data_IF_948960473356
#
_entry.id   IF_948960473356
#
_cell.length_a   1.000
_cell.length_b   1.000
_cell.length_c   1.000
_cell.angle_alpha   90.00
_cell.angle_beta   90.00
_cell.angle_gamma   90.00
#
_symmetry.space_group_name_H-M   'P 1'
#
loop_
_entity.id
_entity.type
_entity.pdbx_description
1 polymer ?
#
# COMPACT_ATOMS: atom_id res chain seq x y z
N UNK A 1 14.82 17.06 -13.75
CA UNK A 1 14.93 18.18 -13.06
C UNK A 1 16.61 18.33 -13.01
N UNK A 2 17.20 18.90 -12.20
CA UNK A 2 18.38 19.63 -12.29
C UNK A 2 18.86 20.01 -10.78
N UNK A 3 20.13 19.58 -9.82
CA UNK A 3 20.64 19.89 -8.65
C UNK A 3 21.88 20.33 -8.62
N UNK A 4 22.35 21.20 -8.87
CA UNK A 4 23.42 21.67 -9.04
C UNK A 4 24.41 20.98 -10.46
N UNK A 5 25.42 20.13 -10.00
CA UNK A 5 25.73 19.05 -11.02
C UNK A 5 24.66 17.86 -11.57
N UNK A 6 24.22 17.87 -10.35
CA UNK A 6 23.03 16.40 -10.63
C UNK A 6 22.06 16.74 -11.16
N UNK A 7 21.61 15.42 -11.98
CA UNK A 7 20.40 15.05 -13.23
C UNK A 7 19.22 14.50 -12.57
N UNK A 8 18.14 14.33 -12.26
CA UNK A 8 16.70 13.72 -11.77
C UNK A 8 15.76 13.21 -13.02
N UNK A 9 15.66 12.04 -13.43
CA UNK A 9 14.06 11.75 -13.95
C UNK A 9 13.37 11.87 -12.42
N UNK A 10 12.40 12.30 -12.87
CA UNK A 10 10.96 12.21 -12.04
C UNK A 10 10.29 11.66 -12.84
N UNK A 11 10.13 9.90 -11.49
CA UNK A 11 9.14 9.32 -11.84
C UNK A 11 7.70 9.12 -11.33
N UNK A 12 6.63 9.08 -11.69
CA UNK A 12 5.23 9.09 -11.24
C UNK A 12 5.11 8.01 -10.54
N UNK A 13 5.18 8.00 -8.77
CA UNK A 13 4.90 6.49 -8.32
C UNK A 13 3.69 6.90 -7.40
N UNK A 14 2.14 7.07 -8.13
CA UNK A 14 1.19 7.03 -7.39
C UNK A 14 1.16 5.99 -6.30
N UNK A 15 0.42 6.23 -5.55
CA UNK A 15 -0.22 5.10 -4.66
C UNK A 15 -0.49 5.08 -2.96
N UNK A 16 0.78 5.09 -2.83
CA UNK A 16 0.74 5.34 -1.44
C UNK A 16 0.26 6.63 -1.25
N UNK A 17 0.68 7.69 -1.87
CA UNK A 17 -0.20 9.31 -1.79
C UNK A 17 -0.21 9.38 -3.57
N UNK A 18 -1.44 10.16 -3.68
CA UNK A 18 -1.70 10.52 -5.74
C UNK A 18 -0.15 10.79 -6.12
N UNK A 19 0.25 12.31 -5.44
CA UNK A 19 1.16 12.89 -6.06
C UNK A 19 2.76 12.33 -5.74
N UNK A 20 3.11 10.93 -5.59
CA UNK A 20 4.27 10.47 -5.00
C UNK A 20 5.08 10.57 -6.00
N UNK A 21 6.20 10.68 -6.02
CA UNK A 21 7.42 10.65 -6.92
C UNK A 21 8.81 10.06 -6.40
N UNK A 22 9.18 9.02 -7.16
CA UNK A 22 10.37 9.17 -7.31
C UNK A 22 11.85 9.81 -8.06
N UNK A 23 13.14 9.59 -7.68
CA UNK A 23 14.14 10.95 -8.31
C UNK A 23 15.11 9.89 -8.61
N UNK A 24 15.31 9.36 -10.00
CA UNK A 24 16.21 8.42 -10.46
C UNK A 24 17.66 9.41 -10.80
N UNK A 25 19.11 9.24 -10.53
CA UNK A 25 20.35 9.51 -11.43
C UNK A 25 20.61 8.27 -11.64
N UNK A 26 20.25 8.51 -13.23
CA UNK A 26 21.03 7.18 -14.18
C UNK A 26 22.54 7.16 -14.10
N UNK A 27 23.28 8.17 -13.93
CA UNK A 27 24.68 8.15 -13.95
C UNK A 27 25.34 7.46 -12.72
N UNK A 28 24.37 7.48 -11.67
CA UNK A 28 25.30 7.20 -10.51
C UNK A 28 23.99 5.99 -9.63
N UNK A 29 22.92 5.43 -10.84
CA UNK A 29 22.42 4.86 -10.42
C UNK A 29 21.90 4.79 -8.93
N UNK A 30 21.46 6.12 -8.53
CA UNK A 30 21.06 6.19 -6.98
C UNK A 30 19.18 6.86 -7.31
N UNK A 31 18.54 5.83 -6.52
CA UNK A 31 16.92 6.25 -6.71
C UNK A 31 16.62 6.48 -5.09
N UNK A 32 15.95 7.96 -5.61
CA UNK A 32 15.25 8.59 -3.59
C UNK A 32 14.10 8.21 -3.90
N UNK A 33 13.68 6.90 -3.08
CA UNK A 33 12.44 6.09 -3.23
C UNK A 33 10.89 7.18 -2.04
N UNK A 34 11.39 8.01 -1.50
CA UNK A 34 10.64 8.38 -0.85
C UNK A 34 9.70 7.19 0.35
N UNK A 35 8.46 7.16 0.10
CA UNK A 35 7.47 6.10 0.78
C UNK A 35 6.94 5.24 -0.13
N UNK A 36 7.69 5.48 -1.33
CA UNK A 36 6.95 4.39 -2.31
C UNK A 36 7.29 2.79 -1.70
N UNK A 37 9.11 2.77 -1.84
CA UNK A 37 9.63 1.36 -0.95
C UNK A 37 10.39 1.84 -0.05
N UNK A 38 9.44 0.97 1.08
CA UNK A 38 10.63 1.24 2.76
C UNK A 38 11.06 -0.59 2.63
N UNK A 39 11.86 -0.48 3.75
CA UNK A 39 12.77 -2.39 3.20
C UNK A 39 12.54 -2.73 4.85
N UNK A 40 12.14 -2.46 5.70
CA UNK A 40 11.46 -2.61 7.36
C UNK A 40 10.30 -2.95 7.11
N UNK A 41 9.57 -2.02 6.61
CA UNK A 41 7.78 -1.46 7.15
C UNK A 41 7.42 -1.75 5.41
N UNK A 42 6.06 -2.72 5.62
CA UNK A 42 5.65 -1.93 4.02
C UNK A 42 4.63 -0.75 3.93
N UNK A 43 4.49 0.30 3.16
CA UNK A 43 3.82 1.56 3.30
C UNK A 43 2.45 1.36 3.09
N UNK A 44 1.96 2.27 3.99
CA UNK A 44 0.29 1.89 4.11
C UNK A 44 -0.48 2.50 2.65
N UNK A 45 -1.50 1.93 2.37
CA UNK A 45 -2.23 2.23 1.55
C UNK A 45 -3.66 2.72 1.75
N UNK A 46 -3.41 3.70 1.50
CA UNK A 46 -4.97 4.44 1.39
C UNK A 46 -6.10 4.58 0.77
N UNK A 47 -7.41 5.10 1.23
CA UNK A 47 -8.15 5.78 0.10
C UNK A 47 -8.15 7.66 0.04
N UNK A 48 -8.01 8.18 -0.78
CA UNK A 48 -7.95 9.43 -0.90
C UNK A 48 -9.01 9.81 -2.02
N UNK A 49 -10.02 11.05 -1.50
CA UNK A 49 -10.76 11.55 -1.97
C UNK A 49 -10.32 12.18 -3.49
N UNK A 50 -11.02 11.77 -4.64
CA UNK A 50 -10.89 12.26 -5.94
C UNK A 50 -9.69 10.80 -6.91
N UNK A 51 -9.06 10.22 -5.84
CA UNK A 51 -8.21 9.37 -6.12
C UNK A 51 -8.11 7.82 -6.47
N UNK A 52 -8.80 7.08 -6.92
CA UNK A 52 -9.34 5.91 -7.67
C UNK A 52 -8.52 4.87 -7.62
N UNK A 53 -8.26 3.59 -6.80
CA UNK A 53 -7.54 2.61 -6.72
C UNK A 53 -5.64 2.75 -7.06
N UNK A 54 -5.77 3.56 -5.67
CA UNK A 54 -4.53 3.71 -4.93
C UNK A 54 -3.72 2.23 -4.94
N UNK A 55 -4.22 0.91 -4.62
CA UNK A 55 -3.58 -0.27 -4.79
C UNK A 55 -3.10 -0.52 -5.84
N UNK A 56 -4.39 -0.52 -6.71
CA UNK A 56 -3.64 -0.86 -8.43
C UNK A 56 -2.53 0.35 -8.70
N UNK A 57 -2.60 1.45 -8.37
CA UNK A 57 -1.98 2.04 -8.85
C UNK A 57 -0.17 2.39 -8.46
N UNK A 58 -0.27 1.44 -6.91
CA UNK A 58 0.98 1.34 -5.62
C UNK A 58 1.64 0.43 -6.63
N UNK A 59 0.47 -1.13 -6.91
CA UNK A 59 1.30 -2.21 -7.49
C UNK A 59 1.92 -1.86 -8.80
N UNK A 60 1.16 -1.25 -10.00
CA UNK A 60 1.82 -0.62 -11.14
C UNK A 60 2.96 0.30 -10.85
N UNK A 61 2.96 1.36 -10.19
CA UNK A 61 4.02 2.08 -9.73
C UNK A 61 5.74 1.38 -9.25
N UNK A 62 5.69 0.13 -8.98
CA UNK A 62 6.35 -0.92 -7.91
C UNK A 62 6.59 -1.52 -9.35
N UNK A 63 5.99 -1.96 -10.34
CA UNK A 63 6.47 -2.33 -11.45
C UNK A 63 6.93 -1.88 -12.23
N UNK A 64 7.06 -0.67 -12.31
CA UNK A 64 7.65 0.73 -13.29
C UNK A 64 8.82 0.55 -12.86
N UNK A 65 8.79 0.93 -11.46
CA UNK A 65 10.38 1.45 -10.98
C UNK A 65 11.46 -0.15 -11.13
N UNK A 66 10.37 -1.23 -10.69
CA UNK A 66 11.87 -2.27 -11.06
C UNK A 66 12.28 -2.70 -12.12
N UNK A 67 12.41 -1.88 -13.15
CA UNK A 67 13.19 -2.27 -14.32
C UNK A 67 14.31 -1.59 -13.92
N UNK A 68 14.53 -0.18 -13.32
CA UNK A 68 15.41 0.93 -13.35
C UNK A 68 16.71 -0.09 -12.70
N UNK A 69 17.80 -0.32 -12.99
CA UNK A 69 19.66 -0.11 -12.27
C UNK A 69 19.66 0.53 -11.60
N UNK A 70 19.27 -0.40 -10.47
CA UNK A 70 19.57 1.04 -8.71
C UNK A 70 20.20 0.23 -7.79
N UNK A 71 21.60 0.99 -8.02
CA UNK A 71 22.84 0.73 -7.32
C UNK A 71 22.65 1.01 -5.69
N UNK A 72 21.98 2.21 -5.79
CA UNK A 72 21.70 2.52 -4.14
C UNK A 72 20.59 3.62 -4.12
N UNK A 73 19.32 2.67 -3.82
CA UNK A 73 18.04 2.72 -3.28
C UNK A 73 17.86 3.58 -1.44
N UNK A 74 17.40 4.50 -1.74
CA UNK A 74 17.45 5.81 -0.57
C UNK A 74 15.73 5.75 -0.56
N UNK A 75 15.49 5.12 0.69
CA UNK A 75 14.18 5.11 1.39
C UNK A 75 14.17 6.66 2.27
N UNK A 76 12.79 6.88 2.58
CA UNK A 76 12.47 7.90 3.34
C UNK A 76 12.91 7.63 4.84
N UNK A 77 12.51 6.23 4.86
CA UNK A 77 12.59 5.94 6.48
C UNK A 77 13.21 4.23 6.51
N UNK A 78 14.16 4.48 7.37
CA UNK A 78 14.54 3.07 7.99
C UNK A 78 15.72 2.72 6.82
N UNK A 79 16.48 2.04 7.11
CA UNK A 79 17.40 1.20 6.73
C UNK A 79 17.36 0.17 5.35
N UNK A 80 18.10 0.33 4.32
CA UNK A 80 18.40 -1.08 3.32
C UNK A 80 18.83 -1.80 3.99
N UNK A 81 17.92 -3.70 3.89
CA UNK A 81 18.38 -4.73 4.32
C UNK A 81 18.28 -5.45 3.50
N UNK A 82 18.11 -5.52 1.86
CA UNK A 82 17.97 -6.00 0.74
C UNK A 82 18.21 -5.64 -0.23
N UNK A 83 17.86 -5.71 -1.70
CA UNK A 83 18.18 -5.35 -3.06
C UNK A 83 16.34 -4.60 -3.28
N UNK A 84 16.50 -3.41 -3.95
CA UNK A 84 15.28 -2.98 -4.23
C UNK A 84 14.25 -4.02 -5.07
N UNK A 85 15.15 -4.82 -5.79
CA UNK A 85 13.96 -5.89 -6.54
C UNK A 85 13.29 -6.95 -5.57
N UNK A 86 14.22 -7.79 -4.69
CA UNK A 86 13.70 -8.52 -3.59
C UNK A 86 12.55 -7.69 -3.10
N UNK A 87 12.82 -6.50 -2.65
CA UNK A 87 11.87 -5.98 -1.65
C UNK A 87 10.17 -5.48 -2.44
N UNK A 88 10.47 -4.73 -3.86
CA UNK A 88 9.24 -5.13 -4.64
C UNK A 88 8.35 -6.25 -4.48
N UNK A 89 9.34 -7.52 -4.74
CA UNK A 89 8.44 -8.91 -4.63
C UNK A 89 8.00 -9.26 -3.35
N UNK A 90 8.71 -8.69 -2.40
CA UNK A 90 8.33 -9.10 -1.13
C UNK A 90 7.01 -7.86 -0.38
N UNK A 91 6.64 -6.49 -1.19
CA UNK A 91 5.56 -5.88 -1.29
C UNK A 91 4.83 -6.84 -1.86
N UNK A 92 4.91 -7.00 -2.76
CA UNK A 92 3.71 -6.93 -4.15
C UNK A 92 3.22 -8.41 -3.13
N UNK A 93 4.02 -9.60 -2.52
CA UNK A 93 3.31 -10.86 -2.29
C UNK A 93 2.09 -10.55 -0.62
N UNK A 94 3.17 -8.70 0.35
CA UNK A 94 2.26 -9.15 0.69
C UNK A 94 0.84 -8.68 0.54
N UNK A 95 0.85 -7.75 -0.06
CA UNK A 95 -0.75 -7.31 -0.99
C UNK A 95 -1.66 -8.12 -0.90
N UNK A 96 -0.52 -9.19 -1.94
CA UNK A 96 -1.47 -10.66 -2.59
C UNK A 96 -1.88 -10.69 -1.45
N UNK A 97 -1.05 -11.27 -0.45
CA UNK A 97 -1.64 -11.93 0.81
C UNK A 97 -3.06 -11.46 1.92
N UNK A 98 -2.57 -10.24 1.70
CA UNK A 98 -4.06 -9.04 2.22
C UNK A 98 -5.41 -9.17 1.78
N UNK A 99 -5.28 -9.12 0.20
CA UNK A 99 -6.26 -9.45 -0.83
C UNK A 99 -7.12 -10.82 -0.59
N UNK A 100 -6.17 -12.19 -0.39
CA UNK A 100 -6.34 -12.99 0.08
C UNK A 100 -7.12 -13.71 0.97
N UNK A 101 -6.72 -12.56 2.48
CA UNK A 101 -7.31 -12.83 3.67
C UNK A 101 -8.80 -12.13 3.36
N UNK A 102 -8.66 -10.80 2.78
CA UNK A 102 -9.81 -10.17 2.76
C UNK A 102 -10.94 -10.68 1.88
N UNK A 103 -10.76 -11.53 0.58
CA UNK A 103 -11.88 -12.13 0.38
C UNK A 103 -12.65 -13.74 1.16
N UNK A 104 -11.22 -14.02 1.86
CA UNK A 104 -12.07 -14.68 3.29
C UNK A 104 -12.89 -14.23 4.00
N UNK A 105 -12.41 -13.64 4.66
CA UNK A 105 -13.66 -12.88 5.79
C UNK A 105 -14.72 -12.42 4.68
N UNK A 106 -14.71 -11.69 3.26
CA UNK A 106 -16.07 -11.30 2.67
C UNK A 106 -16.84 -12.60 2.55
N UNK A 107 -16.30 -13.71 2.13
CA UNK A 107 -17.05 -15.23 1.77
C UNK A 107 -18.01 -15.64 2.54
N UNK A 108 -16.91 -15.44 4.16
CA UNK A 108 -17.80 -15.94 5.57
C UNK A 108 -18.19 -14.58 6.03
N UNK A 109 -18.34 -13.85 5.93
CA UNK A 109 -19.05 -12.83 7.21
C UNK A 109 -19.63 -11.91 5.86
N UNK A 110 -20.26 -11.53 4.81
CA UNK A 110 -21.05 -10.58 3.31
C UNK A 110 -22.13 -9.56 4.39
N UNK A 111 -21.32 -8.38 3.65
CA UNK A 111 -22.33 -7.24 3.97
C UNK A 111 -21.61 -6.11 5.78
N UNK A 112 -20.36 -6.84 5.46
CA UNK A 112 -19.64 -5.71 6.20
C UNK A 112 -19.11 -4.38 6.22
N UNK A 113 -18.78 -3.85 6.67
CA UNK A 113 -17.98 -2.42 6.74
C UNK A 113 -16.67 -2.56 6.49
N UNK A 114 -15.74 -1.64 5.80
CA UNK A 114 -14.59 -1.75 6.22
C UNK A 114 -13.35 -1.36 7.65
N UNK A 115 -14.42 -1.19 8.60
CA UNK A 115 -13.96 -0.88 10.05
C UNK A 115 -14.38 -2.33 10.30
N UNK A 116 -15.23 -2.90 10.10
CA UNK A 116 -15.76 -4.33 10.40
C UNK A 116 -14.82 -5.62 9.83
N UNK A 117 -14.67 -5.17 8.38
CA UNK A 117 -13.51 -6.53 8.28
C UNK A 117 -12.40 -5.87 8.14
N UNK A 118 -11.84 -5.00 8.46
CA UNK A 118 -10.30 -4.63 9.61
C UNK A 118 -10.30 -5.15 10.96
N UNK A 119 -10.97 -5.06 11.66
CA UNK A 119 -11.31 -6.10 12.68
C UNK A 119 -11.52 -7.74 12.75
N UNK A 120 -11.38 -8.18 11.77
CA UNK A 120 -11.21 -10.09 11.68
C UNK A 120 -10.21 -9.70 10.89
N UNK A 121 -9.42 -8.76 9.84
CA UNK A 121 -7.66 -9.15 9.23
C UNK A 121 -6.83 -9.20 10.25
N UNK A 122 -5.80 -9.99 10.08
CA UNK A 122 -4.61 -9.66 11.26
C UNK A 122 -3.72 -8.98 11.07
N UNK A 123 -3.42 -8.26 12.29
CA UNK A 123 -2.27 -6.99 12.01
C UNK A 123 -1.40 -7.41 12.90
N UNK A 124 -0.16 -7.58 12.66
CA UNK A 124 1.16 -7.17 13.12
C UNK A 124 1.62 -5.58 13.85
N UNK A 125 1.23 -5.68 15.22
CA UNK A 125 0.75 -4.90 15.91
C UNK A 125 2.13 -5.28 17.21
N UNK A 126 2.75 -3.88 17.47
CA UNK A 126 4.03 -3.47 18.21
C UNK A 126 3.27 -3.24 19.40
N UNK A 127 2.66 -4.38 20.72
CA UNK A 127 2.17 -4.53 21.77
C UNK A 127 1.88 -5.40 22.43
N UNK A 128 1.26 -5.50 23.44
CA UNK A 128 1.28 -6.65 24.78
C UNK A 128 -0.17 -7.25 24.15
N UNK A 129 -0.82 -6.93 22.89
CA UNK A 129 -2.30 -7.31 22.77
C UNK A 129 -2.83 -7.36 21.20
N UNK A 130 -2.83 -8.15 20.61
CA UNK A 130 -3.56 -8.26 19.12
C UNK A 130 -5.01 -8.21 19.00
N UNK A 131 -5.77 -8.37 20.04
CA UNK A 131 -6.92 -7.97 20.11
C UNK A 131 -7.56 -6.54 19.07
N UNK A 132 -8.71 -6.62 18.52
CA UNK A 132 -9.27 -5.46 18.08
C UNK A 132 -9.11 -4.17 18.83
N UNK A 133 -9.98 -4.61 19.64
CA UNK A 133 -10.60 -3.54 20.40
C UNK A 133 -9.66 -2.95 21.17
N UNK A 134 -8.26 -3.12 21.67
CA UNK A 134 -7.04 -2.42 22.18
C UNK A 134 -5.85 -1.75 21.34
N UNK A 135 -6.61 -2.36 20.14
CA UNK A 135 -5.82 -1.60 19.39
C UNK A 135 -5.84 0.46 19.54
N UNK A 136 -4.93 0.84 19.50
CA UNK A 136 -4.26 2.23 19.59
C UNK A 136 -4.97 2.93 18.37
N UNK A 137 -6.42 4.05 18.96
CA UNK A 137 -7.14 4.67 17.38
C UNK A 137 -6.37 5.05 16.22
N UNK A 138 -5.19 5.30 16.33
CA UNK A 138 -4.12 5.55 15.20
C UNK A 138 -3.83 4.64 14.33
N UNK A 139 -3.51 3.26 15.15
CA UNK A 139 -3.34 1.82 14.10
C UNK A 139 -4.46 1.51 13.44
N UNK A 140 -6.02 1.55 14.30
CA UNK A 140 -7.45 1.32 13.82
C UNK A 140 -7.24 2.14 12.48
N UNK A 141 -6.93 3.63 12.49
CA UNK A 141 -7.01 4.06 11.05
C UNK A 141 -6.26 4.02 10.15
N UNK A 142 -4.85 3.28 10.65
CA UNK A 142 -4.46 2.68 9.24
C UNK A 142 -5.16 1.66 8.66
N UNK A 143 -5.43 0.46 9.53
CA UNK A 143 -5.41 -0.99 9.12
C UNK A 143 -7.34 -0.69 8.82
N UNK A 144 -7.83 0.25 8.79
CA UNK A 144 -9.36 0.42 8.39
C UNK A 144 -9.01 1.18 7.07
N UNK A 145 -7.87 2.40 6.44
CA UNK A 145 -7.69 2.64 5.38
C UNK A 145 -6.89 1.79 4.59
N UNK A 146 -5.94 0.92 5.01
CA UNK A 146 -5.48 -0.34 4.42
C UNK A 146 -6.88 -1.14 3.98
N UNK A 147 -7.43 -2.03 4.61
CA UNK A 147 -9.01 -2.74 4.37
C UNK A 147 -9.82 -1.98 3.19
N UNK A 148 -10.06 -0.66 2.96
CA UNK A 148 -10.84 0.18 1.90
C UNK A 148 -9.98 0.18 1.10
N UNK A 149 -8.74 0.67 0.92
CA UNK A 149 -8.05 0.49 -0.04
C UNK A 149 -7.87 -1.15 -1.35
N UNK A 150 -7.75 -2.15 -0.81
CA UNK A 150 -7.66 -3.20 -0.89
C UNK A 150 -9.55 -3.66 -1.27
N UNK A 151 -10.44 -3.37 -0.02
CA UNK A 151 -11.69 -3.41 -1.11
C UNK A 151 -11.54 -2.15 -2.35
N UNK A 152 -11.28 -1.42 -2.31
CA UNK A 152 -11.40 -0.46 -4.06
C UNK A 152 -11.07 -1.17 -4.85
N UNK A 153 -9.78 -2.03 -4.49
CA UNK A 153 -8.88 -2.68 -5.37
C UNK A 153 -9.60 -4.19 -6.39
N UNK A 154 -10.31 -4.78 -5.11
CA UNK A 154 -11.67 -5.93 -5.98
C UNK A 154 -12.35 -5.25 -6.17
N UNK A 155 -13.25 -4.08 -5.87
CA UNK A 155 -14.76 -3.77 -6.24
C UNK A 155 -14.44 -3.31 -7.63
N UNK A 156 -13.31 -2.52 -8.53
CA UNK A 156 -12.54 -1.73 -9.63
C UNK A 156 -12.79 -3.04 -10.58
N UNK A 157 -11.83 -4.59 -9.89
CA UNK A 157 -11.83 -5.57 -10.99
C UNK A 157 -13.16 -6.71 -10.88
N UNK A 158 -14.31 -5.91 -10.46
CA UNK A 158 -15.56 -6.81 -10.09
C UNK A 158 -15.65 -8.36 -8.89
N UNK A 159 -14.42 -8.09 -8.05
CA UNK A 159 -14.35 -9.36 -7.28
C UNK A 159 -14.82 -9.26 -6.58
N UNK A 160 -15.41 -7.58 -6.06
CA UNK A 160 -16.31 -7.78 -4.77
C UNK A 160 -17.23 -6.69 -5.51
N UNK A 161 -18.45 -6.35 -4.38
CA UNK A 161 -19.44 -5.00 -4.64
C UNK A 161 -19.51 -4.57 -3.20
N UNK A 162 -20.29 -2.76 -3.73
CA UNK A 162 -20.32 -2.48 -2.09
C UNK A 162 -22.03 -2.14 -2.75
N UNK A 163 -22.68 -1.90 -1.37
CA UNK A 163 -23.67 -0.93 -1.62
C UNK A 163 -23.96 -0.68 -0.53
N UNK A 164 -24.48 0.97 -0.73
CA UNK A 164 -24.82 1.76 0.45
C UNK A 164 -26.13 1.56 1.10
N UNK A 165 -25.68 1.11 2.50
CA UNK A 165 -26.57 1.02 3.20
C UNK A 165 -26.78 2.75 5.09
N UNK A 166 -27.93 2.85 5.34
CA UNK A 166 -27.64 3.35 6.25
C UNK A 166 -26.35 4.60 6.56
N UNK A 167 -26.07 5.25 4.93
CA UNK A 167 -24.75 6.22 4.92
C UNK A 167 -23.58 5.76 5.20
N UNK A 168 -23.58 3.80 5.15
CA UNK A 168 -21.93 3.14 5.15
C UNK A 168 -21.91 2.48 4.34
N UNK A 169 -20.62 2.44 3.44
CA UNK A 169 -20.56 0.94 2.06
C UNK A 169 -20.49 -0.15 2.96
N UNK A 170 -21.04 -0.98 2.15
CA UNK A 170 -21.09 -2.67 3.26
C UNK A 170 -20.54 -3.12 1.29
N UNK A 171 -19.90 -4.04 2.06
CA UNK A 171 -19.08 -5.17 0.74
C UNK A 171 -19.40 -6.95 0.92
N UNK A 172 -19.31 -7.09 -0.63
CA UNK A 172 -19.89 -8.18 -0.38
C UNK A 172 -18.82 -9.23 -1.23
N UNK A 173 -19.34 -10.29 -1.44
CA UNK A 173 -18.45 -11.07 -2.56
C UNK A 173 -18.76 -11.03 -3.96
#
# INVERSE_FOLDING_TARGET
MTFGALRFHVIETPGHTPGHVCLYDRENKVMFLGDHVLFDITPNITTWQGFEDPLGKYVHSLMDISIFDVRLPLPAHRTVSCTMAERIGTIIEHHGARIRELIGVLEHEPGLTAYEIAGRMRWKVRGKSSAWEDFPLQQKWFAVGEAAAHLEYLTTRGRARREESGGLWRFYP
#
